data_IF_249148750509
#
_entry.id   IF_249148750509
#
_cell.length_a   1.000
_cell.length_b   1.000
_cell.length_c   1.000
_cell.angle_alpha   90.00
_cell.angle_beta   90.00
_cell.angle_gamma   90.00
#
_symmetry.space_group_name_H-M   'P 1'
#
loop_
_entity.id
_entity.type
_entity.pdbx_description
1 polymer ?
#
# COMPACT_ATOMS: atom_id res chain seq x y z
N UNK A 1 -14.93 33.85 -0.10
CA UNK A 1 -13.74 33.51 -1.13
C UNK A 1 -13.81 31.90 -2.01
N UNK A 2 -13.11 31.69 -3.14
CA UNK A 2 -13.06 30.84 -3.85
C UNK A 2 -11.82 30.37 -4.04
N UNK A 3 -10.87 29.10 -3.36
CA UNK A 3 -9.70 28.59 -3.49
C UNK A 3 -9.44 27.24 -4.08
N UNK A 4 -8.39 27.37 -5.50
CA UNK A 4 -8.17 26.23 -5.91
C UNK A 4 -6.95 25.78 -5.64
N UNK A 5 -7.00 24.78 -4.74
CA UNK A 5 -5.77 24.05 -4.12
C UNK A 5 -5.26 22.39 -5.03
N UNK A 6 -4.36 22.22 -5.08
CA UNK A 6 -3.85 21.46 -6.23
C UNK A 6 -3.66 22.00 -8.09
N UNK A 7 -3.41 20.77 -8.69
CA UNK A 7 -3.12 20.05 -8.70
C UNK A 7 -1.68 19.61 -7.75
N UNK A 8 -0.53 20.19 -8.30
CA UNK A 8 0.62 20.59 -7.55
C UNK A 8 0.46 21.04 -6.02
N UNK A 9 0.41 20.20 -5.06
CA UNK A 9 0.20 20.84 -3.79
C UNK A 9 1.07 19.85 -3.11
N UNK A 10 1.67 19.58 -1.94
CA UNK A 10 2.27 18.89 -0.94
C UNK A 10 1.83 17.69 -0.19
N UNK A 11 0.61 18.38 0.17
CA UNK A 11 -0.28 17.71 0.91
C UNK A 11 -1.49 17.27 0.63
N UNK A 12 -1.08 16.93 -1.00
CA UNK A 12 -2.41 16.15 -1.80
C UNK A 12 -1.82 14.91 -2.03
N UNK A 13 -0.90 14.38 -1.52
CA UNK A 13 -0.12 13.20 -1.92
C UNK A 13 -0.70 12.85 -3.09
N UNK A 14 -0.09 12.94 -4.09
CA UNK A 14 -0.95 12.72 -5.49
C UNK A 14 -1.17 13.72 -6.43
N UNK A 15 -2.22 13.51 -7.43
CA UNK A 15 -2.96 14.37 -8.17
C UNK A 15 -4.51 14.70 -7.71
N UNK A 16 -4.54 15.29 -6.42
CA UNK A 16 -5.84 15.54 -6.32
C UNK A 16 -5.72 17.58 -6.35
N UNK A 17 -7.34 17.51 -7.09
CA UNK A 17 -7.28 19.33 -7.58
C UNK A 17 -8.68 19.03 -6.34
N UNK A 18 -8.90 20.33 -5.52
CA UNK A 18 -10.00 20.79 -4.52
C UNK A 18 -10.63 22.33 -5.05
N UNK A 19 -11.62 22.55 -5.48
CA UNK A 19 -12.11 23.75 -5.34
C UNK A 19 -12.91 24.01 -4.18
N UNK A 20 -12.43 24.81 -3.38
CA UNK A 20 -12.74 25.50 -1.82
C UNK A 20 -13.37 26.53 -1.82
N UNK A 21 -14.60 26.89 -1.32
CA UNK A 21 -15.57 27.60 -0.83
C UNK A 21 -15.03 28.33 0.29
N UNK A 22 -14.73 29.75 0.68
CA UNK A 22 -14.35 29.74 1.93
C UNK A 22 -15.23 31.36 2.26
N UNK A 23 -15.50 31.29 3.76
CA UNK A 23 -15.96 32.09 4.35
C UNK A 23 -15.34 32.57 5.59
N UNK A 24 -14.13 33.72 5.27
CA UNK A 24 -13.41 33.76 6.46
C UNK A 24 -12.21 32.32 6.45
N UNK A 25 -12.25 31.82 7.51
CA UNK A 25 -11.48 30.96 7.79
C UNK A 25 -12.11 29.16 7.66
N UNK A 26 -13.58 29.33 7.52
CA UNK A 26 -14.53 28.24 7.45
C UNK A 26 -14.86 27.91 6.22
N UNK A 27 -15.01 26.65 5.83
CA UNK A 27 -15.05 25.79 4.76
C UNK A 27 -16.56 25.72 4.53
N UNK A 28 -17.00 26.23 3.50
CA UNK A 28 -18.35 26.26 3.27
C UNK A 28 -18.47 25.32 2.00
N UNK A 29 -17.81 24.96 1.46
CA UNK A 29 -18.12 24.23 0.50
C UNK A 29 -16.72 23.55 -0.30
N UNK A 30 -16.99 22.24 -0.49
CA UNK A 30 -15.48 21.92 -1.29
C UNK A 30 -15.86 20.76 -2.05
N UNK A 31 -15.57 21.05 -3.49
CA UNK A 31 -15.72 20.45 -4.94
C UNK A 31 -14.45 19.43 -4.86
N UNK A 32 -14.34 18.20 -5.15
CA UNK A 32 -12.51 17.48 -5.26
C UNK A 32 -13.41 17.27 -7.02
N UNK A 33 -12.20 17.97 -7.40
CA UNK A 33 -11.97 17.54 -9.19
C UNK A 33 -10.85 15.75 -9.14
N UNK A 34 -11.74 15.28 -9.35
CA UNK A 34 -10.70 13.44 -9.96
C UNK A 34 -10.12 13.01 -11.15
N UNK A 35 -9.83 12.45 -11.31
CA UNK A 35 -9.82 11.79 -13.05
C UNK A 35 -8.21 12.16 -13.38
N UNK A 36 -7.33 13.17 -12.97
CA UNK A 36 -5.80 13.35 -13.39
C UNK A 36 -5.21 11.59 -13.77
N UNK A 37 -4.94 11.15 -13.40
CA UNK A 37 -4.76 10.08 -12.93
C UNK A 37 -5.96 8.76 -13.43
N UNK A 38 -6.99 9.20 -14.09
CA UNK A 38 -7.56 8.31 -14.79
C UNK A 38 -6.67 7.70 -15.98
N UNK A 39 -6.88 6.03 -15.92
CA UNK A 39 -5.95 5.49 -17.26
C UNK A 39 -6.41 4.76 -18.04
N UNK A 40 -8.29 4.50 -17.52
CA UNK A 40 -8.54 2.94 -18.33
C UNK A 40 -8.82 2.16 -17.68
N UNK A 41 -8.49 1.82 -17.07
CA UNK A 41 -7.81 0.47 -16.47
C UNK A 41 -8.57 -0.97 -17.10
N UNK A 42 -10.13 -0.58 -16.67
CA UNK A 42 -11.29 -1.47 -16.87
C UNK A 42 -11.52 -1.44 -18.41
N UNK A 43 -11.16 -0.74 -19.27
CA UNK A 43 -11.12 -0.89 -20.68
C UNK A 43 -9.90 -1.91 -21.26
N UNK A 44 -8.64 -1.69 -20.85
CA UNK A 44 -7.84 -2.28 -20.71
C UNK A 44 -8.06 -3.85 -20.25
N UNK A 45 -8.59 -4.35 -19.32
CA UNK A 45 -9.15 -5.76 -18.68
C UNK A 45 -9.68 -6.28 -19.73
N UNK A 46 -10.66 -5.60 -20.31
CA UNK A 46 -12.14 -6.23 -21.33
C UNK A 46 -10.95 -6.87 -22.77
N UNK A 47 -9.88 -6.27 -22.70
CA UNK A 47 -9.27 -6.60 -24.11
C UNK A 47 -7.55 -7.57 -23.73
N UNK A 48 -7.62 -7.98 -22.37
CA UNK A 48 -6.25 -8.95 -21.84
C UNK A 48 -7.42 -10.23 -21.31
N UNK A 49 -6.28 -10.91 -21.36
CA UNK A 49 -6.64 -12.47 -20.28
C UNK A 49 -5.86 -11.89 -18.69
N UNK A 50 -6.68 -13.04 -18.46
CA UNK A 50 -6.73 -12.08 -16.81
C UNK A 50 -5.06 -12.28 -15.80
N UNK A 51 -3.91 -13.37 -16.93
CA UNK A 51 -3.16 -13.39 -16.33
C UNK A 51 -2.37 -12.09 -16.84
N UNK A 52 -2.63 -11.47 -18.05
CA UNK A 52 -2.09 -10.20 -18.89
C UNK A 52 -2.20 -9.50 -18.08
N UNK A 53 -3.19 -9.27 -17.57
CA UNK A 53 -3.81 -8.04 -16.37
C UNK A 53 -3.59 -7.90 -15.20
N UNK A 54 -3.37 -8.76 -14.61
CA UNK A 54 -2.31 -8.65 -13.29
C UNK A 54 -1.72 -7.94 -13.22
N UNK A 55 -0.33 -7.65 -14.24
CA UNK A 55 0.58 -6.84 -13.82
C UNK A 55 -0.13 -5.30 -13.68
N UNK A 56 -1.54 -4.82 -14.01
CA UNK A 56 -2.39 -3.51 -14.11
C UNK A 56 -2.55 -3.59 -12.85
N UNK A 57 -3.06 -4.41 -11.74
CA UNK A 57 -3.94 -4.76 -10.82
C UNK A 57 -2.73 -3.87 -9.69
N UNK A 58 -1.61 -4.22 -10.19
CA UNK A 58 -0.62 -3.77 -8.89
C UNK A 58 0.06 -2.70 -8.90
N UNK A 59 -0.82 -1.75 -10.07
CA UNK A 59 -0.60 -0.39 -10.29
C UNK A 59 -2.33 0.32 -9.28
N UNK A 60 -3.12 -0.31 -9.16
CA UNK A 60 -4.44 0.11 -9.03
C UNK A 60 -3.79 1.33 -7.44
N UNK A 61 -3.53 0.31 -6.79
CA UNK A 61 -3.43 0.74 -5.47
C UNK A 61 -1.41 0.40 -5.04
N UNK A 62 -0.82 1.37 -5.39
CA UNK A 62 0.65 1.38 -5.24
C UNK A 62 0.90 0.90 -4.08
N UNK A 63 0.42 1.34 -3.11
CA UNK A 63 1.10 1.17 -1.11
C UNK A 63 0.84 -0.17 -1.05
N UNK A 64 -0.27 -1.25 -1.43
CA UNK A 64 -0.55 -2.28 -0.72
C UNK A 64 -0.70 -3.13 -2.08
N UNK A 65 0.07 -3.41 -2.72
CA UNK A 65 -0.35 -4.14 -4.62
C UNK A 65 -0.67 -5.72 -4.27
N UNK A 66 -0.25 -6.04 -2.79
CA UNK A 66 -0.21 -7.32 -3.00
C UNK A 66 -2.12 -7.92 -2.62
N UNK A 67 -2.69 -7.02 -1.98
CA UNK A 67 -3.82 -6.79 -1.85
C UNK A 67 -5.15 -7.01 -3.25
N UNK A 68 -4.56 -5.99 -3.98
CA UNK A 68 -4.94 -5.64 -5.23
C UNK A 68 -4.51 -6.96 -6.27
N UNK A 69 -3.93 -7.80 -6.20
CA UNK A 69 -3.26 -9.35 -6.83
C UNK A 69 -4.06 -10.31 -6.40
N UNK A 70 -4.14 -9.87 -4.85
CA UNK A 70 -5.09 -10.94 -4.07
C UNK A 70 -6.72 -11.35 -4.41
N UNK A 71 -7.27 -10.08 -4.85
CA UNK A 71 -8.53 -9.78 -4.91
C UNK A 71 -8.53 -10.44 -6.72
N UNK A 72 -8.06 -9.72 -7.43
CA UNK A 72 -7.56 -10.56 -9.41
C UNK A 72 -7.65 -12.12 -9.34
N UNK A 73 -6.75 -12.51 -8.11
CA UNK A 73 -6.63 -13.95 -8.60
C UNK A 73 -7.88 -14.92 -7.58
N UNK A 74 -8.21 -14.24 -6.39
CA UNK A 74 -9.36 -15.24 -5.39
C UNK A 74 -10.50 -15.24 -6.41
N UNK A 75 -10.67 -13.96 -7.20
CA UNK A 75 -11.92 -14.01 -8.11
C UNK A 75 -12.28 -15.11 -9.12
N UNK A 76 -11.33 -15.51 -9.75
CA UNK A 76 -11.40 -16.43 -11.13
C UNK A 76 -11.62 -17.99 -10.03
N UNK A 77 -10.27 -18.30 -8.53
CA UNK A 77 -10.02 -19.31 -7.97
C UNK A 77 -11.65 -19.79 -7.62
N UNK A 78 -12.58 -18.85 -7.23
CA UNK A 78 -13.88 -19.19 -6.85
C UNK A 78 -14.76 -19.21 -7.84
N UNK A 79 -14.34 -18.86 -8.45
CA UNK A 79 -15.78 -19.25 -10.28
C UNK A 79 -15.48 -20.26 -10.67
N UNK A 80 -14.03 -20.94 -10.22
CA UNK A 80 -13.75 -21.74 -11.05
C UNK A 80 -13.49 -23.32 -10.56
N UNK A 81 -13.68 -22.54 -8.61
CA UNK A 81 -13.68 -23.87 -7.29
C UNK A 81 -12.31 -24.25 -7.39
N UNK A 82 -11.33 -24.28 -7.76
CA UNK A 82 -9.89 -24.20 -7.81
C UNK A 82 -9.50 -24.56 -6.39
N UNK A 83 -8.88 -25.24 -5.56
CA UNK A 83 -8.26 -25.47 -4.38
C UNK A 83 -7.08 -25.23 -4.38
N UNK A 84 -6.47 -24.44 -3.49
CA UNK A 84 -5.24 -23.77 -3.43
C UNK A 84 -4.41 -24.40 -2.58
N UNK A 85 -3.29 -24.95 -2.55
CA UNK A 85 -2.49 -25.93 -1.91
C UNK A 85 -2.39 -24.96 -0.79
N UNK A 86 -2.11 -25.47 0.64
CA UNK A 86 -1.99 -25.17 2.23
C UNK A 86 -0.87 -24.17 2.26
N UNK A 87 -0.05 -24.71 2.04
CA UNK A 87 1.35 -23.98 1.70
C UNK A 87 1.19 -22.50 0.91
N UNK A 88 0.60 -22.25 0.11
CA UNK A 88 0.15 -21.21 -0.97
C UNK A 88 -0.03 -20.57 0.11
N UNK A 89 -1.23 -20.89 0.46
CA UNK A 89 -2.83 -20.23 1.62
C UNK A 89 -1.72 -19.22 2.31
N UNK A 90 -0.71 -20.14 3.12
CA UNK A 90 -0.20 -19.21 4.28
C UNK A 90 0.88 -17.78 3.98
N UNK A 91 1.54 -18.69 2.81
CA UNK A 91 2.50 -17.67 2.14
C UNK A 91 1.55 -16.51 1.78
N UNK A 92 0.49 -16.49 1.00
CA UNK A 92 -0.48 -15.29 0.86
C UNK A 92 -0.84 -14.54 1.99
N UNK A 93 -0.99 -15.10 3.66
CA UNK A 93 -1.40 -14.73 4.48
C UNK A 93 -0.59 -13.80 5.33
N UNK A 94 0.95 -14.28 4.81
CA UNK A 94 1.74 -14.04 5.58
C UNK A 94 2.34 -12.65 5.01
N UNK A 95 1.96 -12.49 3.45
CA UNK A 95 2.75 -11.69 2.36
C UNK A 95 1.58 -10.49 1.95
N UNK A 96 0.21 -10.65 2.50
CA UNK A 96 -0.73 -9.68 2.52
C UNK A 96 -0.58 -8.61 4.10
N UNK A 97 -0.24 -9.77 5.16
CA UNK A 97 -0.43 -9.34 6.42
C UNK A 97 1.28 -7.90 6.68
N UNK A 98 2.33 -8.65 5.94
CA UNK A 98 3.01 -7.38 5.55
C UNK A 98 2.93 -6.48 4.46
N UNK A 99 2.01 -6.17 3.30
CA UNK A 99 1.63 -5.18 2.74
C UNK A 99 1.26 -4.73 3.95
N UNK A 100 -0.04 -5.05 4.73
CA UNK A 100 -0.66 -4.07 5.42
C UNK A 100 -0.33 -3.08 6.37
N UNK A 101 1.12 -3.97 7.16
CA UNK A 101 1.86 -2.75 7.83
C UNK A 101 2.44 -2.13 7.21
N UNK A 102 3.23 -2.49 5.87
CA UNK A 102 4.08 -1.58 4.59
C UNK A 102 3.51 -0.45 4.23
N UNK A 103 1.76 -0.22 3.99
CA UNK A 103 0.73 0.39 3.89
C UNK A 103 0.22 1.44 4.64
N UNK A 104 0.03 0.51 6.33
CA UNK A 104 -0.09 1.56 7.41
C UNK A 104 0.95 2.66 7.61
N UNK A 105 2.18 1.87 7.63
CA UNK A 105 3.15 2.95 7.41
C UNK A 105 3.38 3.85 6.40
N UNK A 106 3.08 3.93 5.25
CA UNK A 106 3.31 4.44 4.15
C UNK A 106 1.99 5.56 4.72
N UNK A 107 0.80 5.14 5.31
CA UNK A 107 -0.13 6.24 5.71
C UNK A 107 0.39 7.04 6.91
N UNK A 108 0.85 6.23 7.88
CA UNK A 108 0.82 7.29 9.16
C UNK A 108 2.07 8.53 8.70
N UNK A 109 3.17 8.12 8.01
CA UNK A 109 4.51 8.65 7.89
C UNK A 109 4.33 10.41 7.46
N UNK A 110 3.57 10.24 5.70
CA UNK A 110 3.52 11.37 5.21
C UNK A 110 1.90 12.22 6.07
N UNK A 111 0.99 11.65 6.60
CA UNK A 111 -0.12 12.06 7.45
C UNK A 111 0.56 12.99 8.72
N UNK A 112 1.31 12.38 9.70
CA UNK A 112 2.34 13.13 10.06
C UNK A 112 3.21 14.66 9.40
N UNK A 113 3.86 13.99 8.15
CA UNK A 113 4.71 15.03 7.71
C UNK A 113 3.51 16.26 7.65
N UNK A 114 2.63 16.08 7.18
CA UNK A 114 1.35 17.09 6.58
C UNK A 114 1.06 17.70 7.74
N UNK A 115 1.24 17.24 9.18
CA UNK A 115 0.58 18.11 10.42
C UNK A 115 1.66 18.69 11.04
N UNK A 116 3.20 18.28 10.29
CA UNK A 116 4.34 19.38 10.30
C UNK A 116 5.52 18.41 11.43
N UNK A 117 5.13 17.06 11.85
CA UNK A 117 5.64 16.21 12.35
C UNK A 117 6.50 15.30 11.46
N UNK A 118 8.20 16.00 10.99
CA UNK A 118 8.76 15.44 10.06
C UNK A 118 9.66 14.14 10.91
N UNK A 119 10.16 13.65 11.88
CA UNK A 119 11.51 13.27 12.23
C UNK A 119 10.00 11.83 12.29
N UNK A 120 9.16 11.27 12.68
CA UNK A 120 8.43 10.28 12.24
C UNK A 120 8.23 9.59 10.92
N UNK A 121 8.61 10.83 10.33
CA UNK A 121 8.50 10.39 8.25
C UNK A 121 9.87 8.97 7.87
N UNK A 122 10.66 9.81 8.49
CA UNK A 122 12.02 9.30 8.16
C UNK A 122 12.07 7.38 9.19
N UNK A 123 11.74 7.87 10.19
CA UNK A 123 11.34 6.35 10.60
C UNK A 123 10.68 5.34 10.56
N UNK A 124 9.55 5.36 10.02
CA UNK A 124 8.12 4.97 9.04
C UNK A 124 8.92 4.38 8.05
N UNK A 125 9.34 5.29 7.21
CA UNK A 125 10.30 4.66 5.75
C UNK A 125 11.34 3.62 6.07
N UNK A 126 12.50 3.83 7.05
CA UNK A 126 13.38 2.87 7.30
C UNK A 126 12.72 1.16 7.75
N UNK A 127 11.83 1.38 8.81
CA UNK A 127 11.01 0.19 9.03
C UNK A 127 9.99 -0.67 7.43
N UNK A 128 10.34 0.27 6.58
CA UNK A 128 9.27 0.21 5.72
C UNK A 128 10.11 -0.75 4.31
N UNK A 129 11.64 -0.01 4.62
CA UNK A 129 12.28 -0.68 4.00
C UNK A 129 12.92 -1.98 3.93
N UNK A 130 13.23 -2.53 5.38
CA UNK A 130 13.13 -3.84 5.55
C UNK A 130 11.93 -4.86 5.22
N UNK A 131 10.88 -4.15 5.03
CA UNK A 131 9.79 -4.65 4.42
C UNK A 131 9.94 -5.29 3.33
N UNK A 132 10.84 -4.17 2.37
CA UNK A 132 11.18 -4.68 0.88
C UNK A 132 12.05 -5.15 0.72
N UNK A 133 13.08 -5.63 1.48
CA UNK A 133 14.10 -6.26 1.40
C UNK A 133 13.51 -7.84 1.32
N UNK A 134 12.81 -8.06 2.43
CA UNK A 134 11.82 -9.36 2.54
C UNK A 134 11.29 -9.42 1.24
N UNK A 135 10.27 -8.65 0.24
CA UNK A 135 9.64 -8.61 -0.72
C UNK A 135 10.74 -8.43 -2.07
N UNK A 136 11.65 -8.28 -1.77
CA UNK A 136 12.69 -8.27 -2.93
C UNK A 136 13.57 -10.13 -2.47
N UNK A 137 13.79 -10.52 -1.66
CA UNK A 137 14.49 -11.55 -1.73
C UNK A 137 13.35 -12.95 -2.28
N UNK A 138 12.04 -12.66 -2.75
CA UNK A 138 11.09 -13.50 -2.66
C UNK A 138 10.75 -13.47 -4.73
N UNK A 139 10.95 -11.71 -4.66
CA UNK A 139 9.87 -11.69 -5.85
C UNK A 139 11.14 -11.55 -7.06
N UNK A 140 12.30 -10.82 -6.46
CA UNK A 140 13.44 -9.65 -7.14
C UNK A 140 12.68 -8.50 -7.47
N UNK A 141 11.54 -7.57 -7.06
CA UNK A 141 10.86 -6.75 -6.85
C UNK A 141 9.93 -5.91 -5.75
N UNK A 142 10.37 -4.24 -5.46
CA UNK A 142 10.16 -4.13 -4.62
C UNK A 142 8.77 -3.94 -4.12
N UNK A 143 8.22 -3.06 -5.69
CA UNK A 143 6.62 -2.52 -5.26
C UNK A 143 5.37 -3.48 -6.25
N UNK A 144 5.97 -3.44 -7.71
CA UNK A 144 4.97 -4.13 -8.25
C UNK A 144 5.58 -5.91 -7.77
N UNK A 145 4.62 -6.34 -7.31
CA UNK A 145 5.11 -7.71 -7.00
C UNK A 145 4.61 -8.90 -7.94
N UNK A 146 3.61 -8.52 -8.57
CA UNK A 146 2.87 -9.98 -9.49
C UNK A 146 3.08 -11.24 -8.69
N UNK A 147 3.18 -11.18 -7.63
CA UNK A 147 3.51 -12.39 -6.84
C UNK A 147 2.40 -13.89 -7.01
N UNK A 148 1.35 -13.27 -6.46
CA UNK A 148 -0.12 -13.86 -6.93
C UNK A 148 -0.46 -14.44 -8.51
N UNK A 149 -0.97 -15.91 -8.58
CA UNK A 149 -0.70 -16.33 -9.28
C UNK A 149 -2.10 -17.39 -9.37
N UNK A 150 -2.96 -17.20 -9.98
CA UNK A 150 -4.65 -18.35 -10.27
C UNK A 150 -3.75 -19.39 -10.54
N UNK A 151 -4.15 -20.19 -9.06
CA UNK A 151 -4.06 -21.98 -8.19
C UNK A 151 -2.70 -21.74 -6.95
N UNK A 152 -2.48 -20.35 -7.26
CA UNK A 152 -1.21 -20.35 -5.88
C UNK A 152 -0.45 -19.64 -5.96
N UNK A 153 0.75 -19.49 -5.59
CA UNK A 153 2.25 -18.50 -5.82
C UNK A 153 3.10 -18.23 -6.65
N UNK A 154 3.60 -17.98 -7.70
CA UNK A 154 4.30 -17.91 -8.63
C UNK A 154 5.66 -18.62 -8.44
N UNK A 155 6.62 -18.58 -6.88
CA UNK A 155 7.62 -19.17 -6.31
C UNK A 155 7.48 -19.43 -4.62
N UNK A 156 8.47 -20.44 -4.84
CA UNK A 156 8.42 -20.51 -2.90
C UNK A 156 8.88 -19.61 -2.34
N UNK A 157 9.03 -19.66 -1.09
CA UNK A 157 9.87 -18.80 0.43
C UNK A 157 11.59 -19.51 -0.05
N UNK A 158 12.70 -18.53 -0.11
CA UNK A 158 13.76 -18.56 -0.36
C UNK A 158 14.41 -19.22 1.10
N UNK A 159 15.78 -20.53 0.88
CA UNK A 159 15.64 -20.66 2.60
C UNK A 159 16.20 -19.43 3.07
N UNK A 160 16.41 -19.33 4.17
CA UNK A 160 16.07 -18.35 5.62
C UNK A 160 15.31 -17.36 5.81
N UNK A 161 14.23 -17.27 4.63
CA UNK A 161 13.63 -15.60 4.64
C UNK A 161 12.59 -16.18 5.56
N UNK A 162 11.85 -16.80 6.38
CA UNK A 162 11.45 -17.24 7.94
C UNK A 162 11.93 -16.76 8.88
N UNK A 163 13.59 -16.60 9.15
CA UNK A 163 14.07 -16.26 9.81
C UNK A 163 14.43 -14.50 9.66
N UNK A 164 14.32 -14.05 8.99
CA UNK A 164 14.40 -12.81 8.26
C UNK A 164 12.96 -11.90 8.84
N UNK A 165 12.15 -12.43 8.36
CA UNK A 165 10.82 -12.23 8.76
C UNK A 165 10.36 -11.89 10.15
N UNK A 166 11.04 -13.36 11.07
CA UNK A 166 10.74 -12.98 11.94
C UNK A 166 11.45 -12.33 12.76
N UNK A 167 12.74 -12.13 12.51
CA UNK A 167 13.58 -11.01 12.93
C UNK A 167 13.03 -9.10 12.74
N UNK A 168 12.56 -9.22 11.75
CA UNK A 168 11.81 -7.83 11.53
C UNK A 168 10.71 -7.87 12.10
N UNK A 169 9.92 -9.02 13.01
CA UNK A 169 8.75 -8.92 14.01
C UNK A 169 9.11 -7.98 15.18
N UNK A 170 10.49 -8.91 15.72
CA UNK A 170 10.66 -8.41 16.22
C UNK A 170 11.35 -6.87 16.73
N UNK A 171 11.68 -6.95 15.87
CA UNK A 171 12.85 -5.29 15.69
C UNK A 171 11.24 -4.28 15.58
N UNK A 172 10.37 -4.77 14.62
CA UNK A 172 8.80 -4.12 14.62
C UNK A 172 8.45 -3.48 15.50
N UNK A 173 8.53 -4.26 16.68
CA UNK A 173 7.76 -4.22 17.72
C UNK A 173 8.08 -3.41 18.67
N UNK A 174 9.92 -2.97 18.80
CA UNK A 174 10.32 -1.64 19.45
C UNK A 174 9.95 -0.76 18.69
N UNK A 175 10.23 -0.02 17.41
CA UNK A 175 9.41 0.49 16.35
C UNK A 175 8.09 1.07 16.98
N UNK A 176 6.90 0.33 16.68
CA UNK A 176 5.61 0.53 17.19
C UNK A 176 5.46 1.44 18.49
N UNK A 177 6.69 0.76 19.77
CA UNK A 177 6.69 1.58 20.96
C UNK A 177 6.95 2.90 21.08
N UNK A 178 8.06 3.24 20.09
CA UNK A 178 8.63 5.09 19.95
C UNK A 178 8.00 5.27 19.10
N UNK A 179 6.97 5.09 18.27
CA UNK A 179 5.96 5.86 17.78
C UNK A 179 4.87 6.66 18.62
N UNK A 180 4.42 5.07 19.47
CA UNK A 180 3.34 6.05 20.67
C UNK A 180 4.17 7.29 21.55
N UNK A 181 5.06 6.37 21.42
CA UNK A 181 5.67 7.81 22.66
C UNK A 181 5.82 9.22 21.71
N UNK A 182 5.86 9.23 20.86
CA UNK A 182 6.41 10.21 19.48
C UNK A 182 5.02 11.25 19.46
N UNK A 183 4.00 10.29 19.05
CA UNK A 183 2.72 10.53 18.35
C UNK A 183 1.59 10.58 19.35
N UNK A 184 1.49 9.51 20.19
CA UNK A 184 -0.18 9.52 20.99
C UNK A 184 0.27 9.97 22.11
N UNK A 185 1.59 10.27 22.88
CA UNK A 185 1.42 10.66 23.62
C UNK A 185 2.04 12.56 23.69
N UNK A 186 2.41 12.85 22.95
CA UNK A 186 2.46 14.03 22.55
C UNK A 186 1.39 15.24 23.09
N UNK A 187 1.03 16.82 23.77
CA UNK A 187 0.09 16.72 23.99
C UNK A 187 -0.58 17.73 22.77
N UNK A 188 0.44 18.06 21.71
CA UNK A 188 -0.08 18.63 20.36
C UNK A 188 -0.82 18.08 19.51
N UNK A 189 -0.22 17.05 19.55
CA UNK A 189 -1.60 15.82 19.01
C UNK A 189 -2.82 15.25 19.53
#
# INVERSE_FOLDING_TARGET
MIVNMGPQHPSMHGVLRLIVTLDGEDVIDCEPILGYLHRGMEKIAENRTIIQYLPYVTRWDYSATMFTEAITVNAPEFLENIQIPQRASYIRVIMLELSRIASHLLWLGPFMADLGAETPFFYIFRERELIYDLFEAIIGMRMMHNYFRIGGVAADLPYGWINKCLDFCDYFLRGVVEYQQLITQNPIF
#
